data_IF_286384968496
#
_entry.id   IF_286384968496
#
_cell.length_a   1.000
_cell.length_b   1.000
_cell.length_c   1.000
_cell.angle_alpha   90.00
_cell.angle_beta   90.00
_cell.angle_gamma   90.00
#
_symmetry.space_group_name_H-M   'P 1'
#
loop_
_entity.id
_entity.type
_entity.pdbx_description
1 polymer ?
#
# COMPACT_ATOMS: atom_id res chain seq x y z
N UNK A 1 6.55 -81.15 -29.83
CA UNK A 1 6.54 -80.40 -29.30
C UNK A 1 6.17 -79.32 -30.24
N UNK A 2 5.70 -78.30 -30.19
CA UNK A 2 5.53 -77.06 -30.90
C UNK A 2 4.97 -76.34 -30.26
N UNK A 3 5.18 -75.37 -29.78
CA UNK A 3 4.31 -74.09 -28.83
C UNK A 3 4.28 -72.81 -29.83
N UNK A 4 2.98 -72.36 -29.99
CA UNK A 4 3.23 -70.79 -30.81
C UNK A 4 3.13 -70.16 -29.78
N UNK A 5 3.95 -69.43 -30.19
CA UNK A 5 4.37 -67.70 -30.04
C UNK A 5 3.60 -66.49 -28.79
N UNK A 6 4.31 -66.27 -27.80
CA UNK A 6 4.00 -65.49 -26.67
C UNK A 6 4.43 -63.88 -27.28
N UNK A 7 3.50 -63.33 -27.68
CA UNK A 7 3.73 -62.01 -27.90
C UNK A 7 4.09 -61.44 -27.20
N UNK A 8 4.92 -60.81 -27.05
CA UNK A 8 5.94 -59.90 -26.52
C UNK A 8 5.01 -58.57 -26.35
N UNK A 9 4.74 -57.87 -25.34
CA UNK A 9 3.98 -56.25 -25.46
C UNK A 9 5.22 -55.77 -25.39
N UNK A 10 5.76 -54.23 -26.02
CA UNK A 10 6.62 -53.58 -25.95
C UNK A 10 6.21 -52.45 -24.04
N UNK A 11 7.16 -52.17 -23.83
CA UNK A 11 6.64 -51.63 -22.40
C UNK A 11 6.28 -50.38 -22.95
N UNK A 12 4.98 -49.49 -21.95
CA UNK A 12 4.26 -48.61 -22.30
C UNK A 12 5.78 -47.40 -22.75
N UNK A 13 5.49 -46.76 -23.34
CA UNK A 13 6.34 -45.55 -24.03
C UNK A 13 5.98 -44.51 -23.20
N UNK A 14 7.32 -43.80 -22.28
CA UNK A 14 7.49 -43.34 -20.80
C UNK A 14 7.11 -41.90 -21.87
N UNK A 15 5.99 -41.31 -21.40
CA UNK A 15 5.12 -40.06 -21.78
C UNK A 15 6.33 -39.40 -21.10
N UNK A 16 7.25 -38.27 -21.66
CA UNK A 16 8.36 -37.75 -21.28
C UNK A 16 7.60 -36.69 -20.28
N UNK A 17 8.32 -36.76 -18.96
CA UNK A 17 7.32 -36.39 -17.78
C UNK A 17 7.61 -34.56 -17.90
N UNK A 18 6.54 -33.90 -18.36
CA UNK A 18 6.50 -32.68 -18.30
C UNK A 18 5.77 -33.00 -16.39
N UNK A 19 6.98 -32.81 -16.12
CA UNK A 19 6.73 -32.45 -14.22
C UNK A 19 5.41 -31.12 -14.04
N UNK A 20 4.41 -31.63 -13.78
CA UNK A 20 3.19 -31.01 -13.69
C UNK A 20 3.72 -30.05 -12.20
N UNK A 21 3.33 -28.87 -12.27
CA UNK A 21 3.75 -27.55 -11.50
C UNK A 21 2.56 -28.46 -10.39
N UNK A 22 2.81 -28.16 -9.24
CA UNK A 22 1.75 -28.74 -7.73
C UNK A 22 2.23 -26.99 -7.71
N UNK A 23 0.66 -26.76 -6.91
CA UNK A 23 0.26 -25.31 -6.95
C UNK A 23 0.40 -25.58 -4.69
N UNK A 24 0.86 -24.46 -4.48
CA UNK A 24 0.96 -24.66 -3.05
C UNK A 24 0.47 -24.57 -1.84
N UNK A 25 -0.90 -23.77 -2.36
CA UNK A 25 -2.78 -23.56 -1.76
C UNK A 25 -3.22 -24.54 -1.36
N UNK A 26 -3.33 -26.14 -2.95
CA UNK A 26 -4.12 -26.75 -2.41
C UNK A 26 -3.16 -28.39 -2.81
N UNK A 27 -1.84 -28.62 -2.88
CA UNK A 27 -1.17 -29.69 -3.23
C UNK A 27 -1.37 -30.17 -4.83
N UNK A 28 -3.08 -29.91 -5.46
CA UNK A 28 -2.96 -30.28 -6.82
C UNK A 28 -2.44 -29.95 -8.10
N UNK A 29 -2.43 -30.62 -9.15
CA UNK A 29 -1.54 -30.56 -10.19
C UNK A 29 -2.29 -29.04 -11.25
N UNK A 30 -1.54 -28.20 -11.45
CA UNK A 30 -1.88 -27.15 -11.85
C UNK A 30 -2.38 -27.61 -13.71
N UNK A 31 -3.57 -27.90 -13.87
CA UNK A 31 -4.23 -27.83 -15.59
C UNK A 31 -4.56 -26.25 -16.26
N UNK A 32 -4.65 -25.83 -15.80
CA UNK A 32 -4.91 -24.14 -15.87
C UNK A 32 -4.13 -23.54 -16.87
N UNK A 33 -4.65 -23.16 -17.91
CA UNK A 33 -3.92 -22.71 -19.07
C UNK A 33 -2.86 -21.22 -18.55
N UNK A 34 -3.45 -20.43 -17.54
CA UNK A 34 -2.33 -19.61 -16.87
C UNK A 34 -2.02 -20.19 -15.46
N UNK A 35 -0.57 -19.67 -14.82
CA UNK A 35 -1.18 -20.43 -13.70
C UNK A 35 0.14 -18.92 -13.12
N UNK A 36 -0.20 -18.61 -11.78
CA UNK A 36 0.74 -17.54 -11.14
C UNK A 36 1.94 -18.26 -10.37
N UNK A 37 3.22 -17.14 -10.66
CA UNK A 37 4.04 -17.22 -9.15
C UNK A 37 4.81 -16.05 -8.81
N UNK A 38 5.06 -17.22 -7.46
CA UNK A 38 5.11 -15.77 -6.69
C UNK A 38 5.69 -16.66 -5.57
N UNK A 39 6.36 -16.32 -4.32
CA UNK A 39 7.41 -16.69 -3.56
C UNK A 39 7.63 -18.39 -3.75
N UNK A 40 8.45 -17.93 -4.95
CA UNK A 40 9.10 -18.93 -5.22
C UNK A 40 8.15 -20.56 -5.57
N UNK A 41 6.85 -20.80 -5.68
CA UNK A 41 5.80 -21.49 -5.92
C UNK A 41 5.20 -21.05 -6.65
N UNK A 42 4.13 -21.96 -7.46
CA UNK A 42 3.42 -22.12 -7.70
C UNK A 42 1.98 -22.19 -7.74
N UNK A 43 1.29 -21.18 -8.43
CA UNK A 43 -0.30 -20.88 -7.78
C UNK A 43 -1.70 -21.36 -8.93
N UNK A 44 -2.64 -21.47 -8.67
CA UNK A 44 -4.18 -21.71 -9.33
C UNK A 44 -4.16 -20.30 -9.37
N UNK A 45 -4.86 -19.42 -10.28
CA UNK A 45 -5.51 -18.28 -9.77
C UNK A 45 -6.89 -18.11 -8.47
N UNK A 46 -7.48 -19.23 -8.22
CA UNK A 46 -8.53 -19.21 -7.23
C UNK A 46 -7.55 -19.55 -5.97
N UNK A 47 -6.44 -19.80 -5.38
CA UNK A 47 -5.78 -20.44 -4.75
C UNK A 47 -4.60 -19.40 -4.13
N UNK A 48 -4.49 -18.47 -4.83
CA UNK A 48 -3.58 -17.24 -4.49
C UNK A 48 -4.40 -16.26 -3.87
N UNK A 49 -4.98 -16.16 -2.35
CA UNK A 49 -5.66 -15.67 -2.03
C UNK A 49 -5.60 -14.84 -0.51
N UNK A 50 -6.09 -13.91 -0.04
CA UNK A 50 -5.83 -13.00 0.83
C UNK A 50 -6.23 -13.86 2.23
N UNK A 51 -5.33 -14.10 2.90
CA UNK A 51 -5.42 -14.72 4.34
C UNK A 51 -7.00 -13.76 5.17
N UNK A 52 -6.89 -13.01 5.10
CA UNK A 52 -8.05 -12.20 5.63
C UNK A 52 -9.24 -11.92 4.85
N UNK A 53 -9.18 -11.23 3.71
CA UNK A 53 -10.74 -11.16 2.98
C UNK A 53 -10.91 -12.20 1.92
N UNK A 54 -10.31 -13.64 2.03
CA UNK A 54 -10.39 -14.40 0.60
C UNK A 54 -10.30 -14.13 -0.90
N UNK A 55 -9.95 -12.76 -0.87
CA UNK A 55 -10.12 -12.43 -2.33
C UNK A 55 -8.93 -12.88 -2.95
N UNK A 56 -9.46 -12.94 -4.46
CA UNK A 56 -8.38 -14.10 -4.94
C UNK A 56 -7.62 -12.57 -5.71
N UNK A 57 -6.14 -12.93 -4.84
CA UNK A 57 -4.98 -11.63 -5.39
C UNK A 57 -5.19 -11.49 -6.82
N UNK A 58 -5.08 -12.93 -7.74
CA UNK A 58 -4.86 -12.61 -9.30
C UNK A 58 -5.71 -11.91 -9.66
N UNK A 59 -7.31 -12.05 -9.33
CA UNK A 59 -8.13 -11.10 -10.09
C UNK A 59 -8.08 -9.50 -9.80
N UNK A 60 -7.14 -8.99 -8.57
CA UNK A 60 -7.76 -7.90 -7.82
C UNK A 60 -6.52 -7.30 -7.97
N UNK A 61 -5.20 -7.72 -8.80
CA UNK A 61 -4.03 -7.20 -8.75
C UNK A 61 -2.76 -7.56 -9.57
N UNK A 62 -1.74 -7.47 -9.30
CA UNK A 62 -0.43 -7.79 -9.88
C UNK A 62 0.50 -8.06 -8.89
N UNK A 63 0.29 -7.87 -7.31
CA UNK A 63 1.17 -8.25 -6.61
C UNK A 63 0.20 -8.87 -5.49
N UNK A 64 0.48 -9.25 -4.42
CA UNK A 64 0.62 -9.45 -2.98
C UNK A 64 1.51 -9.32 -2.11
N UNK A 65 1.03 -9.33 -0.75
CA UNK A 65 1.60 -8.43 0.24
C UNK A 65 2.19 -9.73 1.29
N UNK A 66 3.15 -10.40 1.95
CA UNK A 66 3.58 -11.19 2.91
C UNK A 66 4.16 -10.53 4.10
N UNK A 67 3.50 -11.12 5.63
CA UNK A 67 4.02 -10.47 6.44
C UNK A 67 3.67 -11.61 7.70
N UNK A 68 4.49 -11.70 8.58
CA UNK A 68 3.99 -13.14 9.45
C UNK A 68 3.67 -14.16 9.23
N UNK A 69 3.91 -14.83 8.09
CA UNK A 69 3.66 -16.26 7.29
C UNK A 69 2.11 -15.80 6.25
N UNK A 70 1.42 -14.82 6.46
CA UNK A 70 -0.01 -14.40 5.84
C UNK A 70 0.10 -13.83 4.81
N UNK A 71 -0.28 -14.12 3.40
CA UNK A 71 -0.49 -13.89 2.30
C UNK A 71 -1.86 -12.59 2.25
N UNK A 72 -1.36 -11.18 1.84
CA UNK A 72 -2.44 -10.41 2.25
C UNK A 72 -2.79 -9.84 0.62
N UNK A 73 -3.82 -9.11 0.58
CA UNK A 73 -3.97 -7.92 0.04
C UNK A 73 -3.37 -6.47 0.04
N UNK A 74 -3.37 -5.74 -0.46
CA UNK A 74 -3.00 -4.37 -0.17
C UNK A 74 -3.77 -3.94 1.18
N UNK A 75 -5.34 -3.77 0.62
CA UNK A 75 -5.87 -3.38 1.92
C UNK A 75 -5.95 -3.62 3.32
N UNK A 76 -6.00 -5.05 3.37
CA UNK A 76 -5.63 -5.81 4.41
C UNK A 76 -4.56 -5.85 5.17
N UNK A 77 -3.25 -5.79 4.72
CA UNK A 77 -1.95 -5.23 4.69
C UNK A 77 -1.74 -4.19 5.40
N UNK A 78 -2.62 -2.68 4.77
CA UNK A 78 -2.34 -1.46 5.52
C UNK A 78 -3.23 -1.70 6.70
N UNK A 79 -4.01 -2.35 6.86
CA UNK A 79 -5.27 -2.15 7.71
C UNK A 79 -4.60 -2.97 8.92
N UNK A 80 -3.89 -3.90 8.90
CA UNK A 80 -3.01 -4.77 9.51
C UNK A 80 -1.77 -4.41 10.64
N UNK A 81 -0.82 -3.68 9.42
CA UNK A 81 0.37 -3.51 9.54
C UNK A 81 0.67 -1.82 8.98
N UNK A 82 -0.06 -1.19 8.41
CA UNK A 82 0.36 0.20 8.09
C UNK A 82 0.08 1.15 9.51
N UNK A 83 1.21 1.82 9.30
CA UNK A 83 1.41 3.00 10.46
C UNK A 83 0.27 3.86 11.00
N UNK A 84 -0.67 3.56 11.94
CA UNK A 84 -1.82 4.13 12.65
C UNK A 84 -1.28 5.58 13.52
N UNK A 85 -1.84 6.59 13.40
CA UNK A 85 -1.21 8.03 13.97
C UNK A 85 -2.43 8.28 15.13
N UNK A 86 -2.08 9.22 15.73
CA UNK A 86 -3.29 10.43 16.48
C UNK A 86 -3.33 11.56 15.92
N UNK A 87 -4.96 11.71 15.99
CA UNK A 87 -5.49 12.94 15.26
C UNK A 87 -4.89 14.14 16.63
N UNK A 88 -4.44 15.01 15.78
CA UNK A 88 -3.82 16.38 16.77
C UNK A 88 -4.94 16.59 17.42
N UNK A 89 -6.03 17.03 16.89
CA UNK A 89 -7.36 17.46 17.00
C UNK A 89 -8.26 17.16 18.35
N UNK A 90 -8.42 15.76 18.11
CA UNK A 90 -9.46 15.20 19.04
C UNK A 90 -9.08 13.79 19.59
N UNK A 91 -7.46 13.63 19.57
CA UNK A 91 -6.68 12.85 20.31
C UNK A 91 -6.90 11.15 19.74
N UNK A 92 -8.09 10.85 18.99
CA UNK A 92 -8.19 9.56 18.68
C UNK A 92 -7.41 8.94 17.69
N UNK A 93 -7.11 7.98 17.76
CA UNK A 93 -6.53 7.09 16.98
C UNK A 93 -7.16 7.23 15.55
N UNK A 94 -6.05 7.14 14.45
CA UNK A 94 -6.59 7.07 12.71
C UNK A 94 -5.79 6.18 12.33
N UNK A 95 -6.81 4.92 12.07
CA UNK A 95 -6.36 3.65 10.78
C UNK A 95 -5.69 4.02 10.14
N UNK A 96 -4.43 3.13 10.01
CA UNK A 96 -3.90 3.48 8.65
C UNK A 96 -4.39 3.32 7.60
N UNK A 97 -5.61 3.06 7.44
CA UNK A 97 -6.31 3.14 5.92
C UNK A 97 -7.28 4.15 5.68
N UNK A 98 -7.23 5.20 6.76
CA UNK A 98 -8.09 6.38 6.62
C UNK A 98 -7.18 7.12 6.38
N UNK A 99 -7.88 8.27 5.12
CA UNK A 99 -7.61 9.36 4.95
C UNK A 99 -7.42 10.38 5.90
N UNK A 100 -6.20 11.27 5.98
CA UNK A 100 -5.74 11.83 6.68
C UNK A 100 -5.12 13.64 6.09
N UNK A 101 -5.31 14.83 6.81
CA UNK A 101 -5.08 16.02 6.58
C UNK A 101 -3.52 16.03 7.74
N UNK A 102 -2.74 16.56 6.83
CA UNK A 102 -1.20 17.00 7.22
C UNK A 102 -1.10 18.06 7.58
N UNK A 103 -0.22 18.73 8.97
CA UNK A 103 0.06 20.07 8.52
C UNK A 103 1.20 20.47 9.54
N UNK A 104 2.06 21.02 9.41
CA UNK A 104 3.42 21.08 10.61
C UNK A 104 3.59 19.90 11.04
N UNK A 105 3.50 18.68 10.25
CA UNK A 105 4.00 17.43 10.73
C UNK A 105 3.06 16.86 11.39
N UNK A 106 1.28 17.45 11.94
CA UNK A 106 0.57 16.77 12.60
C UNK A 106 -0.36 16.02 11.66
N UNK A 107 -1.16 14.90 11.98
CA UNK A 107 -2.12 14.66 11.36
C UNK A 107 -3.69 15.10 11.71
N UNK A 108 -4.59 14.87 11.37
CA UNK A 108 -5.75 14.90 11.70
C UNK A 108 -6.84 14.04 10.76
N UNK A 109 -7.43 13.82 11.32
CA UNK A 109 -9.03 13.36 10.39
C UNK A 109 -9.20 14.49 9.56
N UNK A 110 -10.31 13.94 8.38
CA UNK A 110 -10.71 15.07 7.43
C UNK A 110 -12.02 16.16 8.39
N UNK A 111 -12.51 15.10 9.07
CA UNK A 111 -13.66 16.12 9.90
C UNK A 111 -12.61 16.86 10.98
N UNK A 112 -11.77 16.64 11.17
CA UNK A 112 -11.36 17.23 12.60
C UNK A 112 -10.27 18.81 11.91
N UNK A 113 -9.83 18.94 10.71
CA UNK A 113 -9.35 19.80 9.93
C UNK A 113 -9.87 20.96 9.59
N UNK A 114 -10.57 21.86 10.68
CA UNK A 114 -11.20 22.79 11.00
C UNK A 114 -10.68 24.07 11.43
N UNK A 115 -11.01 25.21 10.65
CA UNK A 115 -11.28 26.62 11.41
C UNK A 115 -11.34 26.49 13.13
N UNK A 116 -10.51 27.22 13.80
CA UNK A 116 -10.47 27.07 15.49
C UNK A 116 -11.85 28.20 15.58
N UNK A 117 -11.55 29.16 15.00
CA UNK A 117 -12.81 29.64 14.77
C UNK A 117 -14.16 30.16 14.43
N UNK A 118 -14.69 30.12 12.91
CA UNK A 118 -15.98 29.67 12.61
C UNK A 118 -16.34 27.86 12.61
N UNK A 119 -15.10 27.18 12.83
CA UNK A 119 -15.23 25.63 13.16
C UNK A 119 -16.03 25.06 11.26
N UNK A 120 -15.72 25.76 10.08
CA UNK A 120 -15.65 25.25 8.60
C UNK A 120 -14.47 24.60 8.71
N UNK A 121 -14.93 23.07 7.72
CA UNK A 121 -13.72 22.61 7.43
C UNK A 121 -12.99 22.91 6.30
N UNK A 122 -11.40 22.82 6.54
CA UNK A 122 -10.69 23.02 5.36
C UNK A 122 -10.77 22.26 4.55
N UNK A 123 -10.65 22.22 3.40
CA UNK A 123 -10.35 21.44 2.06
C UNK A 123 -9.34 21.17 1.39
N UNK A 124 -8.95 20.36 0.60
CA UNK A 124 -8.10 20.87 -0.58
C UNK A 124 -8.64 22.02 -1.25
N UNK A 125 -7.36 23.10 -1.50
CA UNK A 125 -7.86 24.05 -2.32
C UNK A 125 -7.90 25.13 -1.50
N UNK A 126 -7.94 25.15 -0.09
CA UNK A 126 -8.11 26.39 0.74
C UNK A 126 -6.64 26.83 0.86
N UNK A 127 -7.30 27.83 1.95
CA UNK A 127 -5.95 29.16 2.29
C UNK A 127 -5.95 28.92 3.64
N UNK A 128 -5.19 28.68 4.21
CA UNK A 128 -5.06 28.75 5.87
C UNK A 128 -3.94 29.02 7.19
N UNK A 129 -4.13 29.59 7.79
CA UNK A 129 -2.73 29.42 8.64
C UNK A 129 -2.92 28.35 9.88
N UNK A 130 -1.78 28.29 10.40
CA UNK A 130 -1.25 27.55 10.96
C UNK A 130 -0.62 27.89 12.34
N UNK A 131 -1.25 27.98 13.52
CA UNK A 131 -0.73 29.06 14.78
C UNK A 131 -0.87 28.07 16.41
N UNK A 132 0.30 28.01 16.74
CA UNK A 132 0.43 27.29 17.88
C UNK A 132 -0.32 25.79 17.74
N UNK A 133 -0.41 25.37 16.97
CA UNK A 133 -1.39 24.04 16.84
C UNK A 133 -2.35 23.99 16.59
N UNK A 134 -3.17 25.15 16.12
CA UNK A 134 -4.21 25.45 15.72
C UNK A 134 -4.56 26.21 14.05
N UNK A 135 -5.58 25.41 14.04
CA UNK A 135 -5.85 25.94 12.61
C UNK A 135 -7.02 26.65 11.99
N UNK A 136 -6.92 27.87 11.18
CA UNK A 136 -7.87 29.16 10.94
C UNK A 136 -7.42 29.35 9.36
N UNK A 137 -8.82 29.31 9.24
CA UNK A 137 -9.46 29.93 7.48
C UNK A 137 -8.30 31.10 7.26
N UNK A 138 -8.53 31.49 5.95
CA UNK A 138 -7.96 32.39 5.24
C UNK A 138 -8.74 33.87 6.10
N UNK A 139 -9.93 34.16 6.61
CA UNK A 139 -11.01 35.00 6.71
C UNK A 139 -10.99 35.13 8.49
N UNK A 140 -10.36 34.12 9.14
CA UNK A 140 -10.00 34.05 10.42
C UNK A 140 -8.58 34.26 10.95
N UNK A 141 -7.84 34.60 10.18
CA UNK A 141 -6.86 35.06 10.91
C UNK A 141 -6.49 35.97 12.01
N UNK A 142 -6.01 34.89 13.20
CA UNK A 142 -6.09 35.58 13.87
C UNK A 142 -4.63 37.05 14.34
N UNK A 143 -5.03 38.58 13.85
CA UNK A 143 -4.19 39.02 13.82
C UNK A 143 -3.34 39.68 15.19
N UNK A 144 -4.63 39.19 16.20
CA UNK A 144 -4.24 39.43 17.70
C UNK A 144 -3.18 38.57 18.31
N UNK A 145 -2.74 37.50 18.22
CA UNK A 145 -2.20 36.42 18.18
C UNK A 145 -0.70 36.45 18.00
N UNK A 146 -0.41 37.33 16.67
CA UNK A 146 0.88 37.67 16.21
C UNK A 146 1.51 38.60 16.85
N UNK A 147 0.53 39.82 17.24
CA UNK A 147 1.70 40.51 17.60
C UNK A 147 1.32 41.12 19.25
N UNK A 148 1.26 39.79 20.14
CA UNK A 148 1.99 39.70 21.65
C UNK A 148 2.86 39.90 22.08
N UNK A 149 4.79 39.62 21.00
CA UNK A 149 5.65 39.75 21.47
C UNK A 149 6.95 40.76 20.54
N UNK A 150 6.40 41.99 19.77
CA UNK A 150 7.27 42.86 19.44
C UNK A 150 6.91 44.10 19.36
N UNK A 151 7.09 44.77 20.38
CA UNK A 151 6.75 45.82 20.15
C UNK A 151 7.87 46.92 18.96
N UNK A 152 8.18 47.33 17.72
CA UNK A 152 8.98 48.10 17.37
C UNK A 152 9.65 47.41 16.24
N UNK A 153 9.27 47.27 15.09
CA UNK A 153 10.18 47.70 13.70
C UNK A 153 11.08 46.30 13.07
N UNK A 154 9.72 45.55 12.17
CA UNK A 154 10.25 45.53 10.92
C UNK A 154 9.23 44.62 10.22
N UNK A 155 9.22 45.20 8.95
CA UNK A 155 8.47 44.79 7.61
C UNK A 155 9.23 43.41 7.25
N UNK A 156 8.74 42.10 8.01
CA UNK A 156 9.60 40.95 7.67
C UNK A 156 8.31 40.43 6.63
N UNK A 157 8.88 39.56 5.20
CA UNK A 157 7.38 38.80 4.80
C UNK A 157 6.14 37.86 5.29
N UNK A 158 5.12 37.98 4.79
CA UNK A 158 4.24 37.05 5.08
C UNK A 158 4.94 35.63 4.63
N UNK A 159 5.06 34.60 5.96
CA UNK A 159 5.10 33.31 5.61
C UNK A 159 4.04 33.20 4.48
N UNK A 160 4.52 32.21 2.88
CA UNK A 160 3.47 32.16 1.77
C UNK A 160 2.32 31.20 2.48
N UNK A 161 1.16 31.67 2.20
CA UNK A 161 0.15 31.50 1.81
C UNK A 161 -0.58 29.95 1.77
N UNK A 162 -0.28 28.98 3.12
CA UNK A 162 -0.69 27.56 3.14
C UNK A 162 -1.65 26.95 2.19
N UNK A 163 -1.67 26.46 0.78
CA UNK A 163 -2.81 25.97 0.31
C UNK A 163 -3.06 24.82 1.00
N UNK A 164 -4.24 24.21 1.30
CA UNK A 164 -4.49 23.08 1.44
C UNK A 164 -4.25 21.50 0.66
N UNK A 165 -3.23 21.03 0.68
CA UNK A 165 -2.70 20.19 -0.67
C UNK A 165 -3.96 18.70 -0.13
N UNK A 166 -4.16 18.00 -1.52
CA UNK A 166 -4.81 16.68 -1.37
C UNK A 166 -4.28 16.13 -0.17
N UNK A 167 -4.75 15.50 0.18
CA UNK A 167 -4.14 13.95 0.78
C UNK A 167 -3.40 13.10 -0.31
N UNK A 168 -2.17 12.46 0.06
CA UNK A 168 -1.42 12.41 -0.41
C UNK A 168 -2.25 10.48 -0.72
N UNK A 169 -2.34 10.03 -2.17
CA UNK A 169 -2.66 8.77 -2.41
C UNK A 169 -1.69 7.33 -1.90
N UNK A 170 -2.42 7.07 -0.93
CA UNK A 170 -1.73 5.93 0.10
C UNK A 170 -0.75 4.81 -0.64
N UNK A 171 0.04 5.66 -1.41
CA UNK A 171 1.03 5.05 -2.33
C UNK A 171 2.05 5.24 -1.24
N UNK A 172 2.54 3.71 -0.45
CA UNK A 172 3.63 3.27 0.11
C UNK A 172 4.84 3.74 -1.01
N UNK A 173 5.65 4.58 -0.78
CA UNK A 173 6.62 5.37 -1.55
C UNK A 173 6.48 5.91 -3.01
N UNK A 174 6.66 7.22 -2.81
CA UNK A 174 7.47 7.82 -4.13
C UNK A 174 8.23 8.49 -3.94
N UNK A 175 9.60 8.92 -3.97
CA UNK A 175 10.42 10.17 -3.95
C UNK A 175 9.75 11.35 -4.23
N UNK A 176 9.34 12.28 -3.61
CA UNK A 176 9.14 13.49 -3.77
C UNK A 176 10.31 14.45 -3.98
N UNK A 177 10.77 15.13 -5.19
CA UNK A 177 11.64 15.97 -5.17
C UNK A 177 11.34 16.86 -5.13
N UNK A 178 12.25 17.75 -4.05
CA UNK A 178 12.74 19.02 -3.87
C UNK A 178 11.43 20.16 -3.50
N UNK A 179 11.36 21.31 -2.68
CA UNK A 179 12.36 22.22 -1.99
C UNK A 179 12.37 22.04 -0.45
N UNK A 180 12.93 22.51 0.38
CA UNK A 180 13.44 23.03 1.72
C UNK A 180 12.75 22.49 2.77
N UNK A 181 13.86 22.07 3.74
CA UNK A 181 13.70 22.02 5.24
C UNK A 181 13.42 20.61 5.64
N UNK A 182 14.24 19.43 6.45
CA UNK A 182 14.75 18.21 6.82
C UNK A 182 13.95 18.41 8.19
N UNK A 183 13.30 17.34 8.45
CA UNK A 183 13.12 16.15 9.32
C UNK A 183 13.14 14.65 8.43
N UNK A 184 14.02 13.87 9.37
CA UNK A 184 14.19 12.88 9.21
C UNK A 184 13.27 11.75 9.75
N UNK A 185 13.37 10.57 9.15
CA UNK A 185 12.77 8.84 9.24
C UNK A 185 11.86 8.25 9.42
N UNK A 186 11.12 7.85 9.06
CA UNK A 186 10.93 6.72 8.99
C UNK A 186 11.49 5.18 7.71
N UNK A 187 12.06 4.98 7.45
CA UNK A 187 12.63 3.84 6.80
C UNK A 187 11.71 2.91 7.41
N UNK A 188 10.42 2.01 7.00
CA UNK A 188 9.87 0.95 7.46
C UNK A 188 11.19 -0.18 6.45
N UNK A 189 11.77 -1.01 6.97
CA UNK A 189 12.00 -2.06 6.79
C UNK A 189 10.83 -3.17 6.92
N UNK A 190 11.16 -4.19 5.94
CA UNK A 190 10.55 -5.19 5.79
C UNK A 190 9.05 -5.20 4.97
N UNK A 191 9.35 -4.27 3.66
CA UNK A 191 7.86 -4.89 3.00
C UNK A 191 8.72 -5.15 1.65
N UNK A 192 7.92 -6.66 2.13
CA UNK A 192 7.98 -7.48 0.78
C UNK A 192 6.49 -7.33 -0.19
N UNK A 193 7.13 -6.55 -0.76
CA UNK A 193 5.87 -6.39 -2.15
C UNK A 193 6.00 -7.80 -3.09
N UNK A 194 5.06 -8.74 -3.10
CA UNK A 194 5.70 -9.60 -4.11
C UNK A 194 4.66 -9.19 -5.49
N UNK A 195 5.13 -8.85 -6.72
CA UNK A 195 4.95 -9.22 -8.11
C UNK A 195 4.36 -10.55 -8.47
N UNK A 196 3.45 -11.24 -8.83
CA UNK A 196 3.05 -12.37 -9.12
C UNK A 196 3.64 -12.44 -10.63
N UNK A 197 4.15 -13.33 -11.33
CA UNK A 197 4.35 -13.42 -13.27
C UNK A 197 3.05 -14.71 -13.55
N UNK A 198 2.09 -14.35 -14.56
CA UNK A 198 1.46 -15.12 -15.42
C UNK A 198 1.79 -15.76 -16.32
N UNK A 199 1.84 -17.00 -16.10
CA UNK A 199 2.85 -18.16 -17.14
C UNK A 199 1.55 -18.64 -17.71
N UNK A 200 1.67 -18.71 -19.39
CA UNK A 200 0.95 -19.78 -19.95
C UNK A 200 1.77 -21.01 -20.11
N UNK A 201 1.00 -21.93 -19.54
CA UNK A 201 1.33 -23.57 -19.53
C UNK A 201 2.33 -23.65 -20.63
N UNK A 202 3.20 -24.16 -20.93
CA UNK A 202 3.85 -24.75 -21.39
C UNK A 202 5.30 -23.63 -22.24
N UNK A 203 5.21 -22.50 -21.49
CA UNK A 203 6.83 -21.42 -21.50
C UNK A 203 7.25 -21.84 -20.24
N UNK A 204 8.94 -21.62 -20.48
CA UNK A 204 9.88 -21.56 -19.30
C UNK A 204 9.69 -20.35 -19.16
N UNK A 205 10.16 -20.25 -17.51
CA UNK A 205 9.97 -19.23 -16.85
C UNK A 205 11.56 -18.69 -17.27
N UNK A 206 11.79 -17.31 -17.44
CA UNK A 206 12.93 -16.74 -18.15
C UNK A 206 13.00 -16.36 -16.88
N UNK A 207 13.70 -16.52 -16.06
CA UNK A 207 14.68 -16.14 -15.00
C UNK A 207 15.38 -14.77 -14.97
N UNK A 208 14.72 -13.53 -15.01
CA UNK A 208 16.43 -12.13 -14.90
C UNK A 208 16.95 -12.67 -13.76
N UNK A 209 18.14 -12.53 -14.22
CA UNK A 209 19.21 -12.58 -12.87
C UNK A 209 19.48 -11.59 -12.55
#
# INVERSE_FOLDING_TARGET
MVNPGGSSQPPPVGTGSLSWKRCAGCGGKIADRFLLYTMDSYWHSRCLKCSCCQAQLGEIGTSCYTKSGMILCRNDYIRLFGNSGACSACGQSIPASELVMRAQGNVYHLKCFTCSTCRNRLVPGDRFHYINGSLFCEHDRPTALINGHLSSLQTNPLLPDQKVRPPPPFLLSAPLKHDGGSVMVESAPEFFVVSFQSIKRGRRLMTSK
#
